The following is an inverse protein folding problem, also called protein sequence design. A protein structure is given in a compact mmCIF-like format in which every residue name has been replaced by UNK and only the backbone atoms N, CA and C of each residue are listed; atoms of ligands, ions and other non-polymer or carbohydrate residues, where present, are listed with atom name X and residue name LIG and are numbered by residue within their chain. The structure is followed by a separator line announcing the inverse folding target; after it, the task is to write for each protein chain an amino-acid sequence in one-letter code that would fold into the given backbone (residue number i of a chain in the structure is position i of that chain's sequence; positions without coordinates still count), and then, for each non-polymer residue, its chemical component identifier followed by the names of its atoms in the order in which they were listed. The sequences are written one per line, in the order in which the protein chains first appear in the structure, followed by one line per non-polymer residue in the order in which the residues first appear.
data_IF_509924505781
#
_entry.id   IF_509924505781
#
_cell.length_a   1.000
_cell.length_b   1.000
_cell.length_c   1.000
_cell.angle_alpha   90.00
_cell.angle_beta   90.00
_cell.angle_gamma   90.00
#
_symmetry.space_group_name_H-M   'P 1'
#
loop_
_entity.id
_entity.type
_entity.pdbx_description
1 polymer ?
#
# COMPACT_ATOMS: atom_id res chain seq x y z
N UNK A 1 5.84 84.83 -3.91
CA UNK A 1 6.75 85.03 -2.33
C UNK A 1 6.47 83.74 -2.03
N UNK A 2 7.42 83.48 -1.37
CA UNK A 2 8.07 82.46 -0.12
C UNK A 2 8.28 81.08 -0.85
N UNK A 3 9.85 80.93 -0.86
CA UNK A 3 10.62 79.63 -1.13
C UNK A 3 10.49 78.66 0.13
N UNK A 4 9.86 77.32 0.06
CA UNK A 4 10.29 76.36 0.96
C UNK A 4 11.24 75.50 0.22
N UNK A 5 12.17 75.37 0.90
CA UNK A 5 13.84 74.44 0.86
C UNK A 5 13.31 73.14 1.17
N UNK A 6 13.24 72.32 0.30
CA UNK A 6 13.46 70.70 0.22
C UNK A 6 15.16 70.51 0.62
N UNK A 7 14.79 69.92 1.84
CA UNK A 7 16.25 68.84 2.33
C UNK A 7 16.13 67.80 2.07
N UNK A 8 17.19 67.47 1.68
CA UNK A 8 17.86 66.19 0.94
C UNK A 8 18.15 64.78 2.06
N UNK A 9 17.83 64.46 2.37
CA UNK A 9 18.17 62.90 3.33
C UNK A 9 18.87 61.87 2.43
N UNK A 10 20.33 62.13 3.14
CA UNK A 10 21.10 60.89 2.15
C UNK A 10 21.27 60.00 3.20
N UNK A 11 20.36 58.69 2.66
CA UNK A 11 20.55 57.72 3.58
C UNK A 11 22.12 56.37 2.72
N UNK A 12 22.97 56.35 3.31
CA UNK A 12 24.56 55.33 3.37
C UNK A 12 23.92 53.90 3.05
N UNK A 13 23.70 53.13 2.29
CA UNK A 13 23.91 51.71 2.34
C UNK A 13 25.36 51.71 2.72
N UNK A 14 25.38 50.62 3.65
CA UNK A 14 26.78 50.23 4.01
C UNK A 14 25.98 48.60 3.32
N UNK A 15 26.82 48.11 2.09
CA UNK A 15 27.10 46.92 1.50
C UNK A 15 28.51 46.42 2.11
N UNK A 16 27.68 44.75 2.95
CA UNK A 16 28.39 43.80 4.07
C UNK A 16 29.17 43.12 2.42
N UNK A 17 29.86 42.92 1.94
CA UNK A 17 30.58 42.21 1.52
C UNK A 17 30.51 40.69 2.38
N UNK A 18 29.95 39.38 1.81
CA UNK A 18 30.28 38.40 3.15
C UNK A 18 31.26 37.72 1.83
N UNK A 19 32.54 37.17 2.02
CA UNK A 19 33.24 36.55 1.31
C UNK A 19 32.88 35.08 1.37
N UNK A 20 32.77 34.04 0.48
CA UNK A 20 32.86 32.60 0.85
C UNK A 20 33.93 32.27 0.77
N UNK A 21 34.73 31.72 1.62
CA UNK A 21 35.92 30.90 1.77
C UNK A 21 34.83 29.68 1.30
N UNK A 22 35.42 28.89 0.14
CA UNK A 22 34.90 27.54 -0.24
C UNK A 22 36.21 27.10 0.80
N UNK A 23 35.96 26.76 2.09
CA UNK A 23 37.18 24.99 2.25
C UNK A 23 36.37 23.73 1.70
N UNK A 24 37.26 23.17 1.13
CA UNK A 24 37.32 21.55 0.66
C UNK A 24 37.85 21.04 1.98
N UNK A 25 37.22 20.17 2.75
CA UNK A 25 37.34 19.56 3.86
C UNK A 25 37.20 18.19 2.87
N UNK A 26 37.99 17.44 2.77
CA UNK A 26 37.80 15.60 2.12
C UNK A 26 37.59 15.22 3.89
N UNK A 27 36.31 15.10 4.15
CA UNK A 27 35.83 13.90 5.33
C UNK A 27 34.94 13.15 4.81
N UNK A 28 35.34 11.88 4.56
CA UNK A 28 34.49 10.69 3.96
C UNK A 28 33.49 10.39 6.05
N UNK A 29 32.80 11.15 5.77
CA UNK A 29 31.91 10.81 6.94
C UNK A 29 30.21 10.59 6.08
N UNK A 30 29.83 10.01 5.28
CA UNK A 30 28.97 9.63 4.69
C UNK A 30 27.83 9.10 5.88
N UNK A 31 27.23 10.38 6.46
CA UNK A 31 26.30 10.41 6.91
C UNK A 31 25.06 10.48 5.59
N UNK A 32 24.75 9.47 5.12
CA UNK A 32 23.43 9.78 4.45
C UNK A 32 22.45 10.01 5.09
N UNK A 33 21.66 11.39 4.67
CA UNK A 33 20.53 12.21 5.23
C UNK A 33 19.93 10.98 4.86
N UNK A 34 18.82 10.73 6.20
CA UNK A 34 17.37 9.82 5.88
C UNK A 34 16.93 10.17 4.69
N UNK A 35 16.19 8.98 3.88
CA UNK A 35 15.88 9.04 2.77
C UNK A 35 14.48 9.33 2.96
N UNK A 36 13.78 9.30 3.94
CA UNK A 36 12.39 9.68 4.28
C UNK A 36 12.40 11.05 5.56
N UNK A 37 11.87 12.12 5.01
CA UNK A 37 11.88 13.02 5.92
C UNK A 37 11.30 12.79 7.40
N UNK A 38 12.09 12.59 8.48
CA UNK A 38 11.54 12.98 10.14
C UNK A 38 9.84 13.76 10.25
N UNK A 39 9.29 13.05 10.96
CA UNK A 39 8.10 13.89 11.37
C UNK A 39 7.91 13.99 12.79
N UNK A 40 7.89 15.33 13.67
CA UNK A 40 7.97 15.41 14.83
C UNK A 40 6.90 15.44 15.04
N UNK A 41 6.87 14.71 16.36
CA UNK A 41 5.02 14.83 16.88
C UNK A 41 4.53 13.58 15.88
N UNK A 42 5.01 12.72 14.95
CA UNK A 42 4.12 11.68 14.41
C UNK A 42 3.42 10.75 15.17
N UNK A 43 1.67 10.07 15.00
CA UNK A 43 1.47 9.42 15.88
C UNK A 43 1.71 8.10 15.12
N UNK A 44 1.49 7.25 15.96
CA UNK A 44 1.83 5.42 15.54
C UNK A 44 0.13 5.27 15.37
N UNK A 45 -0.66 5.02 15.05
CA UNK A 45 -1.76 4.49 14.76
C UNK A 45 -1.92 3.10 14.77
N UNK A 46 -2.27 2.35 15.81
CA UNK A 46 -2.03 0.85 16.21
C UNK A 46 -4.08 -0.02 15.53
N UNK A 47 -3.84 -0.73 14.66
CA UNK A 47 -5.35 -0.92 14.74
C UNK A 47 -5.84 -2.38 14.23
N UNK A 48 -6.58 -2.46 15.32
CA UNK A 48 -6.86 -4.04 15.09
C UNK A 48 -8.63 -4.61 14.49
N UNK A 49 -8.35 -5.61 14.06
CA UNK A 49 -9.21 -6.22 13.62
C UNK A 49 -10.54 -7.16 14.54
N UNK A 50 -11.45 -6.94 14.51
CA UNK A 50 -12.34 -7.52 15.90
C UNK A 50 -13.30 -8.60 14.65
N UNK A 51 -12.71 -10.16 15.30
CA UNK A 51 -13.90 -11.12 14.61
C UNK A 51 -14.90 -11.44 15.36
N UNK A 52 -15.69 -12.13 14.83
CA UNK A 52 -16.90 -12.57 15.34
C UNK A 52 -17.24 -14.13 15.19
N UNK A 53 -17.27 -15.00 14.43
CA UNK A 53 -17.69 -15.88 14.19
C UNK A 53 -16.49 -17.09 14.32
N UNK A 54 -15.46 -16.60 13.29
CA UNK A 54 -14.02 -17.34 12.62
C UNK A 54 -13.09 -16.14 12.88
N UNK A 55 -11.82 -16.84 13.20
CA UNK A 55 -10.37 -16.64 13.08
C UNK A 55 -10.16 -15.67 11.99
N UNK A 56 -10.19 -14.25 11.66
CA UNK A 56 -10.10 -13.73 10.40
C UNK A 56 -10.84 -13.04 9.65
N UNK A 57 -12.33 -13.45 10.48
CA UNK A 57 -13.29 -13.22 9.37
C UNK A 57 -13.71 -11.52 9.04
N UNK A 58 -13.27 -10.84 10.44
CA UNK A 58 -12.83 -9.22 10.36
C UNK A 58 -14.39 -8.80 10.15
N UNK A 59 -15.66 -9.55 11.01
CA UNK A 59 -16.90 -9.17 10.88
C UNK A 59 -16.77 -8.07 11.94
N UNK A 60 -16.32 -8.09 12.82
CA UNK A 60 -16.94 -7.76 14.19
C UNK A 60 -16.08 -6.25 13.82
N UNK A 61 -15.79 -5.51 12.77
CA UNK A 61 -15.26 -4.40 12.47
C UNK A 61 -13.66 -4.15 12.69
N UNK A 62 -13.65 -2.89 13.07
CA UNK A 62 -12.00 -2.07 13.31
C UNK A 62 -11.54 -1.33 14.53
N UNK A 63 -11.31 -1.57 15.61
CA UNK A 63 -10.43 -0.38 16.19
C UNK A 63 -9.29 -0.15 16.26
N UNK A 64 -9.04 0.91 16.50
CA UNK A 64 -7.96 1.66 16.17
C UNK A 64 -6.99 2.75 17.87
N UNK A 65 -6.20 3.12 18.15
CA UNK A 65 -5.49 3.50 19.19
C UNK A 65 -4.30 3.73 18.35
N UNK A 66 -4.09 5.26 19.46
CA UNK A 66 -2.40 5.80 18.68
C UNK A 66 -1.98 5.97 19.83
N UNK A 67 -0.71 5.86 19.62
CA UNK A 67 0.62 6.49 20.13
C UNK A 67 1.67 7.16 19.77
N UNK A 68 2.35 7.53 20.57
CA UNK A 68 4.07 8.64 20.35
C UNK A 68 4.83 7.73 19.82
N UNK A 69 6.05 7.92 18.76
CA UNK A 69 6.58 7.60 18.86
C UNK A 69 7.77 6.97 19.57
N UNK A 70 7.94 8.07 20.86
CA UNK A 70 8.45 7.57 21.88
C UNK A 70 7.73 6.19 22.73
N UNK A 71 6.93 6.04 22.89
CA UNK A 71 5.77 4.86 23.17
C UNK A 71 5.67 3.57 22.36
N UNK A 72 5.61 3.70 21.03
CA UNK A 72 6.27 2.95 20.22
C UNK A 72 7.25 1.72 19.79
N UNK A 73 8.67 2.83 20.67
CA UNK A 73 9.61 1.84 20.68
C UNK A 73 10.22 1.39 22.24
N UNK A 74 8.78 1.73 23.29
CA UNK A 74 9.04 1.39 24.78
C UNK A 74 8.68 -0.01 25.06
N UNK A 75 9.52 -0.39 25.55
CA UNK A 75 8.97 -2.43 25.38
C UNK A 75 8.10 -2.41 26.48
N UNK A 76 8.09 -1.07 27.45
CA UNK A 76 7.42 -1.65 29.18
C UNK A 76 5.95 -0.94 28.64
N UNK A 77 6.17 0.02 27.50
CA UNK A 77 4.30 0.68 27.31
C UNK A 77 3.55 -0.77 26.56
N UNK A 78 2.50 -0.64 26.98
CA UNK A 78 1.24 -1.28 26.67
C UNK A 78 -0.31 -0.82 25.83
N UNK A 79 -0.54 -1.65 24.22
CA UNK A 79 -1.42 -0.83 24.25
C UNK A 79 -2.26 -2.20 23.54
N UNK A 80 -3.48 -1.69 24.25
CA UNK A 80 -4.94 -2.69 24.02
C UNK A 80 -5.92 -2.10 23.43
N UNK A 81 -5.86 -2.20 22.30
CA UNK A 81 -6.77 -2.01 21.44
C UNK A 81 -7.93 -2.29 21.22
N UNK A 82 -8.21 -3.66 21.72
CA UNK A 82 -9.34 -3.98 21.56
C UNK A 82 -10.17 -3.83 22.99
N UNK A 83 -10.10 -3.25 24.27
CA UNK A 83 -10.79 -2.33 25.59
C UNK A 83 -10.84 -1.27 24.97
N UNK A 84 -9.36 -0.73 24.49
CA UNK A 84 -9.31 0.90 24.97
C UNK A 84 -9.49 1.73 23.22
N UNK A 85 -9.68 0.82 22.42
CA UNK A 85 -9.35 1.82 21.30
C UNK A 85 -11.03 2.30 20.81
N UNK A 86 -10.84 3.40 19.81
CA UNK A 86 -11.86 3.95 18.91
C UNK A 86 -12.44 3.04 17.75
N UNK A 87 -13.34 2.71 17.62
CA UNK A 87 -14.17 1.90 16.42
C UNK A 87 -13.74 3.10 15.14
N UNK A 88 -13.51 2.49 14.45
CA UNK A 88 -13.75 2.86 12.85
C UNK A 88 -15.00 2.42 12.19
N UNK A 89 -15.58 3.48 11.77
CA UNK A 89 -16.76 3.00 10.68
C UNK A 89 -16.43 1.91 9.52
N UNK A 90 -17.18 0.70 9.38
CA UNK A 90 -16.73 -0.17 9.13
C UNK A 90 -17.63 -1.85 9.44
N UNK A 91 -18.33 -2.21 7.92
CA UNK A 91 -19.23 -3.44 8.31
C UNK A 91 -18.47 -4.36 8.86
N UNK A 92 -16.55 -4.47 8.01
CA UNK A 92 -15.78 -5.53 8.14
C UNK A 92 -14.68 -4.60 8.44
N UNK A 93 -12.89 -5.41 8.42
CA UNK A 93 -12.23 -4.64 8.99
C UNK A 93 -11.70 -3.60 7.43
N UNK A 94 -11.87 -2.22 8.26
CA UNK A 94 -11.64 -1.18 7.78
C UNK A 94 -10.82 -0.79 6.72
N UNK A 95 -10.45 -0.38 5.43
CA UNK A 95 -9.59 0.28 4.81
C UNK A 95 -9.20 1.77 5.09
N UNK A 96 -7.57 1.07 5.88
CA UNK A 96 -6.85 2.51 7.11
C UNK A 96 -6.08 2.67 5.85
N UNK A 97 -5.43 4.27 5.90
CA UNK A 97 -4.12 4.85 5.48
C UNK A 97 -4.00 6.22 6.22
N UNK A 98 -2.71 6.24 6.72
CA UNK A 98 -2.65 7.19 7.20
C UNK A 98 -1.93 8.74 6.86
N UNK A 99 -2.37 9.49 7.14
CA UNK A 99 -1.33 10.75 6.67
C UNK A 99 0.23 10.76 7.03
N UNK A 100 1.03 11.15 6.35
CA UNK A 100 2.71 11.77 6.54
C UNK A 100 2.89 11.85 7.91
N UNK A 101 2.41 12.61 7.82
CA UNK A 101 2.57 12.86 9.93
C UNK A 101 1.78 12.49 10.78
N UNK A 102 0.91 10.76 10.58
CA UNK A 102 -0.40 10.48 11.53
C UNK A 102 -0.56 11.25 11.94
N UNK A 103 -1.37 12.39 11.72
CA UNK A 103 -2.48 13.69 11.91
C UNK A 103 -3.67 12.95 12.12
N UNK A 104 -3.73 12.49 10.82
CA UNK A 104 -5.38 12.16 10.12
C UNK A 104 -5.06 10.42 9.53
N UNK A 105 -6.37 9.98 9.81
CA UNK A 105 -6.49 8.75 9.66
C UNK A 105 -7.69 8.61 8.49
N UNK A 106 -7.56 8.36 7.07
CA UNK A 106 -8.35 7.95 6.43
C UNK A 106 -8.77 6.52 6.53
N UNK A 107 -10.12 6.77 5.84
CA UNK A 107 -11.12 5.33 5.75
C UNK A 107 -12.05 5.30 4.77
N UNK A 108 -11.91 4.35 3.74
CA UNK A 108 -13.46 4.02 2.94
C UNK A 108 -14.31 2.81 3.78
N UNK A 109 -15.25 3.17 4.03
CA UNK A 109 -16.47 2.63 4.63
C UNK A 109 -16.52 0.69 3.77
N UNK A 110 -16.16 -0.08 4.69
CA UNK A 110 -16.05 -1.65 3.45
C UNK A 110 -17.19 -2.32 3.67
N UNK A 111 -17.91 -2.53 2.83
CA UNK A 111 -19.43 -2.84 2.86
C UNK A 111 -20.22 -2.67 4.06
N UNK A 112 -21.97 -3.20 3.95
CA UNK A 112 -22.64 -2.61 4.63
C UNK A 112 -23.20 -1.57 3.84
N UNK A 113 -24.32 -0.95 4.55
CA UNK A 113 -25.12 0.30 4.60
C UNK A 113 -24.42 1.33 4.14
N UNK A 114 -23.33 1.87 4.50
CA UNK A 114 -22.81 2.67 4.30
C UNK A 114 -21.09 2.50 3.30
N UNK A 115 -21.37 0.99 3.02
CA UNK A 115 -20.05 0.50 2.08
C UNK A 115 -19.77 1.49 0.95
N UNK A 116 -18.49 2.25 0.80
CA UNK A 116 -18.31 2.82 -0.08
C UNK A 116 -18.18 4.49 0.05
N UNK A 117 -18.36 5.23 1.56
CA UNK A 117 -18.36 6.35 2.28
C UNK A 117 -16.72 6.51 2.68
N UNK A 118 -15.98 7.41 2.12
CA UNK A 118 -14.96 8.11 2.23
C UNK A 118 -14.64 9.06 3.68
N UNK A 119 -13.91 9.12 4.63
CA UNK A 119 -14.21 9.77 6.04
C UNK A 119 -12.60 9.93 6.00
N UNK A 120 -12.59 11.12 6.52
CA UNK A 120 -11.45 11.20 7.44
C UNK A 120 -11.55 11.23 9.20
N UNK A 121 -10.05 10.96 9.60
CA UNK A 121 -10.46 11.09 11.59
C UNK A 121 -8.86 11.55 11.96
N UNK A 122 -9.28 13.04 12.69
CA UNK A 122 -8.22 13.62 13.28
C UNK A 122 -7.52 12.63 14.52
N UNK A 123 -6.47 12.82 14.58
CA UNK A 123 -5.61 11.79 15.71
C UNK A 123 -5.33 13.20 16.81
N UNK A 124 -5.63 12.44 17.96
CA UNK A 124 -5.39 13.32 18.97
C UNK A 124 -4.67 12.58 20.34
N UNK A 125 -4.11 11.22 20.05
CA UNK A 125 -3.50 10.53 20.70
C UNK A 125 -4.86 9.50 21.37
N UNK A 126 -4.03 8.23 21.83
CA UNK A 126 -4.94 7.99 22.63
C UNK A 126 -5.86 7.16 21.49
N UNK A 127 -6.90 6.80 22.34
CA UNK A 127 -8.51 6.66 21.66
C UNK A 127 -9.50 7.79 20.98
N UNK A 128 -9.18 8.84 20.95
CA UNK A 128 -9.67 10.26 20.63
C UNK A 128 -8.58 10.33 19.24
N UNK A 129 -10.16 10.14 18.78
CA UNK A 129 -10.37 10.04 17.05
C UNK A 129 -11.82 11.03 16.80
N UNK A 130 -11.18 12.27 16.11
CA UNK A 130 -12.38 13.29 15.71
C UNK A 130 -12.75 12.61 13.86
N UNK A 131 -14.26 12.36 13.94
CA UNK A 131 -14.37 12.34 12.86
C UNK A 131 -15.10 13.56 12.50
N UNK A 132 -14.31 13.65 10.66
CA UNK A 132 -14.87 14.81 9.64
C UNK A 132 -16.19 14.54 9.50
N UNK A 133 -17.08 15.95 9.24
CA UNK A 133 -18.32 16.34 8.69
C UNK A 133 -18.02 16.22 7.63
N UNK A 134 -17.62 15.90 7.01
CA UNK A 134 -17.52 16.00 5.60
C UNK A 134 -17.42 14.23 4.91
N UNK A 135 -17.61 13.82 4.62
CA UNK A 135 -18.10 12.40 3.89
C UNK A 135 -18.77 12.91 2.39
N UNK A 136 -18.18 11.95 1.40
CA UNK A 136 -18.50 11.47 0.20
C UNK A 136 -18.71 9.75 0.22
N UNK A 137 -19.50 9.42 -0.88
CA UNK A 137 -19.96 8.19 -0.64
C UNK A 137 -19.87 8.01 -2.21
N UNK A 138 -18.98 7.16 -2.33
CA UNK A 138 -18.29 6.50 -3.81
C UNK A 138 -18.89 5.44 -4.53
N UNK A 139 -20.16 4.76 -3.49
CA UNK A 139 -20.78 3.46 -4.20
C UNK A 139 -21.57 3.45 -5.22
N UNK A 140 -21.98 4.25 -6.23
CA UNK A 140 -22.55 4.39 -7.00
C UNK A 140 -21.56 4.46 -8.19
N UNK A 141 -20.03 4.43 -8.16
CA UNK A 141 -19.13 4.22 -8.90
C UNK A 141 -18.07 2.73 -8.72
N UNK A 142 -18.01 2.51 -7.68
CA UNK A 142 -16.90 1.96 -7.38
C UNK A 142 -17.55 0.65 -6.12
N UNK A 143 -18.99 0.66 -5.83
CA UNK A 143 -19.58 -0.18 -5.27
C UNK A 143 -19.16 -0.28 -4.21
N UNK A 144 -19.81 -1.13 -3.30
CA UNK A 144 -20.30 -0.97 -2.01
C UNK A 144 -18.54 -1.51 -1.35
N UNK A 145 -17.61 -2.18 -2.12
CA UNK A 145 -16.54 -2.61 -1.29
C UNK A 145 -15.33 -2.24 -2.48
N UNK A 146 -15.45 -1.22 -2.61
CA UNK A 146 -13.93 -1.02 -3.51
C UNK A 146 -12.71 -0.84 -3.07
N UNK A 147 -11.82 -0.84 -3.69
CA UNK A 147 -10.18 -1.28 -3.41
C UNK A 147 -9.33 0.28 -3.25
N UNK A 148 -8.96 0.58 -2.62
CA UNK A 148 -8.30 2.07 -2.66
C UNK A 148 -6.74 1.86 -1.73
N UNK A 149 -6.54 3.04 -2.67
CA UNK A 149 -5.11 3.97 -1.54
C UNK A 149 -5.12 5.30 -1.91
N UNK A 150 -4.33 5.45 -0.87
CA UNK A 150 -3.51 7.10 -1.05
C UNK A 150 -2.42 7.37 -1.81
N UNK A 151 -2.32 8.14 -2.80
CA UNK A 151 -1.42 8.16 -3.56
C UNK A 151 -0.47 8.76 -2.57
N UNK A 152 1.11 8.85 -2.98
CA UNK A 152 2.41 8.90 -2.37
C UNK A 152 2.75 10.81 -2.84
N UNK A 153 1.59 11.81 -2.98
CA UNK A 153 1.72 13.59 -3.44
C UNK A 153 1.46 14.19 -2.47
N UNK A 154 1.85 13.84 -1.12
CA UNK A 154 1.40 14.38 -0.24
C UNK A 154 -0.05 14.57 0.57
N UNK A 155 -0.37 13.37 0.82
CA UNK A 155 -2.10 13.28 1.03
C UNK A 155 -2.53 14.25 0.53
N UNK A 156 -2.46 14.36 -0.81
CA UNK A 156 -3.90 14.70 -1.52
C UNK A 156 -4.77 14.28 -2.28
N UNK A 157 -4.39 13.16 -2.33
CA UNK A 157 -5.17 12.18 -3.86
C UNK A 157 -5.28 10.85 -3.08
N UNK A 158 -6.51 10.39 -3.00
CA UNK A 158 -7.31 8.81 -3.11
C UNK A 158 -7.62 8.23 -4.21
N UNK A 159 -7.28 7.18 -4.84
CA UNK A 159 -7.97 6.27 -5.96
C UNK A 159 -8.32 5.16 -5.52
N UNK A 160 -9.95 5.50 -5.96
CA UNK A 160 -10.43 4.02 -5.73
C UNK A 160 -10.79 3.41 -6.89
N UNK A 161 -10.63 2.01 -7.01
CA UNK A 161 -10.50 0.91 -8.64
C UNK A 161 -11.63 -0.24 -7.66
N UNK A 162 -12.24 -0.72 -9.05
CA UNK A 162 -13.16 -1.49 -8.93
C UNK A 162 -13.54 -2.12 -10.58
N UNK A 163 -14.48 -3.63 -10.35
CA UNK A 163 -14.34 -4.61 -11.66
C UNK A 163 -15.94 -4.89 -11.08
N UNK A 164 -16.75 -4.30 -12.04
CA UNK A 164 -17.51 -4.78 -11.74
C UNK A 164 -17.98 -6.73 -12.00
N UNK A 165 -19.30 -7.07 -11.23
CA UNK A 165 -19.14 -8.57 -11.31
C UNK A 165 -18.54 -8.82 -13.73
N UNK A 166 -17.91 -9.83 -13.64
CA UNK A 166 -17.56 -10.35 -14.76
C UNK A 166 -18.89 -11.06 -15.47
N UNK A 167 -19.23 -10.83 -16.54
CA UNK A 167 -20.32 -10.83 -17.36
C UNK A 167 -19.43 -12.12 -18.41
N UNK A 168 -19.98 -13.20 -18.47
CA UNK A 168 -19.41 -13.98 -20.14
C UNK A 168 -20.50 -13.73 -21.30
N UNK A 169 -19.78 -13.41 -21.85
CA UNK A 169 -19.80 -12.87 -23.55
C UNK A 169 -19.92 -14.13 -24.44
N UNK A 170 -21.18 -14.41 -25.25
CA UNK A 170 -20.70 -15.63 -26.49
C UNK A 170 -21.11 -15.13 -28.13
N UNK A 171 -20.90 -15.66 -28.59
CA UNK A 171 -20.77 -15.88 -30.03
C UNK A 171 -22.89 -15.53 -30.43
N UNK A 172 -22.75 -15.61 -31.74
CA UNK A 172 -23.94 -16.30 -32.32
C UNK A 172 -23.97 -17.04 -32.69
N UNK A 173 -23.09 -18.17 -32.78
CA UNK A 173 -23.71 -19.50 -32.30
C UNK A 173 -23.59 -20.65 -30.99
N UNK A 174 -23.69 -19.69 -30.17
CA UNK A 174 -23.48 -19.39 -28.64
C UNK A 174 -22.22 -20.01 -27.89
N UNK A 175 -21.34 -20.15 -28.82
CA UNK A 175 -19.66 -20.34 -28.37
C UNK A 175 -19.47 -18.95 -27.61
N UNK A 176 -18.30 -20.21 -26.58
CA UNK A 176 -17.70 -19.05 -25.68
C UNK A 176 -16.76 -17.57 -26.31
N UNK A 177 -17.60 -16.45 -25.95
CA UNK A 177 -16.10 -15.35 -26.75
C UNK A 177 -15.31 -14.92 -25.89
N UNK A 178 -16.19 -14.34 -24.41
CA UNK A 178 -14.77 -13.51 -23.53
C UNK A 178 -15.97 -13.26 -22.09
N UNK A 179 -15.12 -13.08 -21.39
CA UNK A 179 -15.48 -12.42 -19.85
C UNK A 179 -14.99 -11.62 -19.58
N UNK A 180 -15.83 -10.44 -19.15
CA UNK A 180 -15.30 -9.31 -19.12
C UNK A 180 -16.39 -8.70 -17.83
N UNK A 181 -15.62 -7.82 -16.98
CA UNK A 181 -16.26 -6.72 -16.14
C UNK A 181 -16.24 -5.21 -16.46
N UNK A 182 -16.91 -4.52 -16.56
CA UNK A 182 -16.57 -2.80 -16.42
C UNK A 182 -15.50 -2.31 -15.39
N UNK A 183 -14.43 -1.97 -15.90
CA UNK A 183 -13.47 -1.29 -14.33
C UNK A 183 -13.69 0.38 -14.18
N UNK A 184 -13.83 0.68 -13.25
CA UNK A 184 -13.93 1.83 -12.70
C UNK A 184 -12.55 1.91 -12.13
N UNK A 185 -12.24 3.36 -12.22
CA UNK A 185 -10.80 3.89 -11.70
C UNK A 185 -11.56 5.78 -11.59
N UNK A 186 -11.40 5.90 -10.09
CA UNK A 186 -11.87 7.06 -9.44
C UNK A 186 -11.18 7.67 -8.62
N UNK A 187 -10.68 8.99 -9.00
CA UNK A 187 -9.84 9.90 -7.95
C UNK A 187 -10.70 10.85 -6.67
N UNK A 188 -10.49 11.02 -5.55
CA UNK A 188 -10.41 11.45 -4.56
C UNK A 188 -9.79 12.72 -4.47
N UNK A 189 -9.99 13.79 -4.00
CA UNK A 189 -9.55 14.95 -3.26
C UNK A 189 -9.24 14.47 -2.09
N UNK A 190 -8.46 14.33 -1.05
CA UNK A 190 -8.67 13.64 0.26
C UNK A 190 -9.04 15.12 1.23
N UNK A 191 -8.49 16.03 0.44
CA UNK A 191 -8.19 17.59 1.60
C UNK A 191 -9.83 18.07 1.42
N UNK A 192 -10.68 18.26 0.27
CA UNK A 192 -11.94 18.89 -0.16
C UNK A 192 -13.08 17.58 0.48
N UNK A 193 -12.72 16.21 0.35
CA UNK A 193 -13.65 15.20 0.51
C UNK A 193 -14.30 15.01 -0.51
N UNK A 194 -14.08 15.15 -1.92
CA UNK A 194 -14.85 14.92 -3.09
C UNK A 194 -14.40 13.84 -4.24
N UNK A 195 -15.05 13.89 -4.67
CA UNK A 195 -14.74 12.72 -6.56
C UNK A 195 -13.95 13.99 -7.47
N UNK A 196 -12.81 14.03 -7.66
CA UNK A 196 -12.02 14.93 -8.65
C UNK A 196 -12.32 14.34 -10.12
N UNK A 197 -12.53 13.42 -9.91
CA UNK A 197 -12.36 12.55 -11.66
C UNK A 197 -12.71 11.25 -11.26
N UNK A 198 -14.16 10.49 -12.45
CA UNK A 198 -13.98 9.05 -12.15
C UNK A 198 -14.09 8.63 -13.79
N UNK A 199 -13.54 7.48 -14.23
CA UNK A 199 -14.22 6.75 -15.52
C UNK A 199 -14.27 5.56 -15.22
N UNK A 200 -15.18 4.56 -16.65
CA UNK A 200 -15.56 3.63 -16.77
C UNK A 200 -15.41 3.25 -18.22
N UNK A 201 -14.56 2.01 -18.38
CA UNK A 201 -14.11 1.54 -19.62
C UNK A 201 -14.16 0.04 -19.35
N UNK A 202 -14.09 -0.98 -20.23
CA UNK A 202 -13.78 -2.37 -21.03
C UNK A 202 -11.92 -1.89 -20.61
N UNK A 203 -11.42 -3.39 -20.35
CA UNK A 203 -9.96 -3.61 -20.30
C UNK A 203 -9.75 -4.83 -21.12
N UNK A 204 -9.71 -4.93 -22.72
CA UNK A 204 -9.93 -6.19 -23.08
C UNK A 204 -8.09 -6.61 -22.66
N UNK A 205 -7.94 -7.96 -22.84
CA UNK A 205 -6.89 -8.78 -23.02
C UNK A 205 -6.62 -8.87 -24.40
N UNK A 206 -5.53 -9.64 -24.63
CA UNK A 206 -5.43 -10.25 -26.36
C UNK A 206 -6.50 -10.83 -26.90
N UNK A 207 -6.81 -10.90 -28.27
CA UNK A 207 -7.81 -11.99 -28.42
C UNK A 207 -7.54 -13.53 -28.37
N UNK A 208 -6.32 -13.90 -27.91
CA UNK A 208 -6.13 -15.29 -27.83
C UNK A 208 -6.31 -15.65 -26.00
N UNK A 209 -5.64 -14.65 -25.25
CA UNK A 209 -6.17 -14.74 -23.84
C UNK A 209 -7.31 -14.64 -23.10
N UNK A 210 -8.57 -14.07 -24.09
CA UNK A 210 -9.64 -14.00 -23.90
C UNK A 210 -10.44 -14.92 -24.40
N UNK A 211 -9.87 -15.51 -25.53
CA UNK A 211 -10.50 -16.96 -25.87
C UNK A 211 -10.31 -18.22 -25.04
N UNK A 212 -9.01 -18.01 -24.91
CA UNK A 212 -8.42 -19.13 -23.69
C UNK A 212 -9.35 -18.78 -22.11
N UNK A 213 -10.54 -17.78 -21.84
CA UNK A 213 -11.02 -17.61 -20.19
C UNK A 213 -10.28 -16.64 -19.92
N UNK A 214 -9.14 -16.29 -19.68
CA UNK A 214 -8.57 -14.81 -19.16
C UNK A 214 -9.45 -13.87 -19.03
N UNK A 215 -9.17 -13.54 -17.77
CA UNK A 215 -10.11 -12.37 -17.87
C UNK A 215 -9.38 -11.28 -16.81
N UNK A 216 -9.35 -9.60 -16.86
CA UNK A 216 -9.10 -9.28 -15.51
C UNK A 216 -10.51 -9.54 -14.29
N UNK A 217 -10.16 -9.90 -13.64
CA UNK A 217 -11.63 -9.96 -12.22
C UNK A 217 -11.52 -8.66 -10.96
N UNK A 218 -10.28 -8.05 -11.09
CA UNK A 218 -9.98 -7.41 -9.99
C UNK A 218 -8.95 -6.28 -10.35
N UNK A 219 -9.31 -5.15 -10.06
CA UNK A 219 -8.18 -4.18 -10.08
C UNK A 219 -7.69 -3.73 -8.41
N UNK A 220 -6.68 -3.04 -7.87
CA UNK A 220 -6.40 -3.13 -6.53
C UNK A 220 -4.87 -2.35 -6.62
N UNK A 221 -4.20 -1.32 -5.96
CA UNK A 221 -3.49 -0.82 -5.42
C UNK A 221 -2.74 0.04 -6.67
N UNK A 222 -3.43 1.20 -6.95
CA UNK A 222 -3.13 2.48 -7.95
C UNK A 222 -1.70 2.88 -7.28
N UNK A 223 -0.49 2.92 -7.92
CA UNK A 223 0.16 3.76 -7.88
C UNK A 223 1.05 4.70 -8.76
N UNK A 224 1.30 5.72 -8.60
CA UNK A 224 1.76 6.93 -9.74
C UNK A 224 2.67 6.66 -10.17
N UNK A 225 3.20 6.94 -11.02
CA UNK A 225 4.38 7.05 -11.69
C UNK A 225 5.16 7.97 -11.01
N UNK A 226 6.78 8.06 -11.38
CA UNK A 226 7.60 9.17 -11.30
C UNK A 226 7.34 10.68 -11.70
N UNK A 227 6.74 10.39 -13.04
CA UNK A 227 6.17 11.71 -13.91
C UNK A 227 5.26 11.96 -13.46
N UNK A 228 4.38 11.88 -12.76
CA UNK A 228 3.22 12.15 -12.05
C UNK A 228 1.81 11.78 -13.01
N UNK A 229 2.15 11.35 -14.47
CA UNK A 229 0.94 11.38 -15.62
C UNK A 229 0.31 10.21 -15.72
N UNK A 230 0.95 8.88 -15.23
CA UNK A 230 0.45 7.35 -15.31
C UNK A 230 -0.11 7.17 -14.08
N UNK A 231 -0.94 6.38 -13.77
CA UNK A 231 -1.53 5.66 -12.59
C UNK A 231 -0.97 3.78 -13.61
N UNK A 232 -0.79 3.37 -12.41
CA UNK A 232 -0.20 1.66 -12.75
C UNK A 232 -0.85 0.49 -11.70
N UNK A 233 -1.89 0.31 -11.84
CA UNK A 233 -3.20 -0.62 -11.13
C UNK A 233 -2.83 -1.78 -10.83
N UNK A 234 -2.90 -2.87 -10.03
CA UNK A 234 -2.43 -4.17 -10.25
C UNK A 234 -3.77 -4.63 -10.60
N UNK A 235 -3.46 -6.18 -11.02
CA UNK A 235 -4.50 -7.05 -11.40
C UNK A 235 -4.68 -8.15 -10.70
N UNK A 236 -5.97 -8.69 -10.62
CA UNK A 236 -6.38 -9.88 -10.60
C UNK A 236 -6.74 -10.74 -11.30
N UNK A 237 -5.65 -11.79 -11.94
CA UNK A 237 -6.50 -12.27 -12.86
C UNK A 237 -7.24 -13.43 -12.54
N UNK A 238 -8.76 -13.91 -13.34
CA UNK A 238 -8.87 -15.09 -13.44
C UNK A 238 -9.21 -15.82 -14.65
N UNK A 239 -9.50 -17.55 -14.54
CA UNK A 239 -9.62 -17.89 -16.17
C UNK A 239 -11.48 -18.80 -15.61
N UNK A 240 -12.10 -18.09 -16.84
CA UNK A 240 -13.70 -18.74 -16.77
C UNK A 240 -12.95 -20.01 -17.77
N UNK A 241 -13.81 -21.00 -17.61
CA UNK A 241 -13.94 -22.56 -18.12
C UNK A 241 -14.42 -22.34 -19.05
N UNK A 242 -14.33 -22.28 -20.30
CA UNK A 242 -14.70 -21.82 -21.60
C UNK A 242 -15.82 -22.92 -21.82
N UNK A 243 -15.45 -24.51 -21.74
CA UNK A 243 -17.30 -25.39 -22.04
C UNK A 243 -17.72 -25.59 -20.90
N UNK A 244 -17.80 -25.01 -19.50
CA UNK A 244 -18.69 -24.48 -18.91
C UNK A 244 -18.56 -23.41 -18.29
N UNK A 245 -19.03 -22.31 -18.78
CA UNK A 245 -18.83 -20.59 -18.47
C UNK A 245 -19.36 -20.35 -17.27
N UNK A 246 -20.23 -20.96 -16.65
CA UNK A 246 -20.78 -20.88 -15.70
C UNK A 246 -19.42 -21.03 -14.55
N UNK A 247 -18.80 -21.66 -14.39
CA UNK A 247 -17.40 -21.50 -13.59
C UNK A 247 -16.44 -21.23 -13.85
N UNK A 248 -15.26 -20.60 -13.15
CA UNK A 248 -13.78 -20.68 -13.63
C UNK A 248 -12.93 -21.95 -12.77
N UNK A 249 -11.76 -21.75 -13.40
CA UNK A 249 -10.54 -22.81 -13.13
C UNK A 249 -10.41 -22.35 -11.93
N UNK A 250 -10.12 -23.31 -11.42
CA UNK A 250 -9.67 -23.26 -9.44
C UNK A 250 -7.96 -23.25 -9.98
N UNK A 251 -7.51 -23.62 -10.88
CA UNK A 251 -5.80 -23.82 -11.48
C UNK A 251 -5.73 -24.01 -12.81
N UNK A 252 -4.98 -22.81 -13.49
CA UNK A 252 -4.87 -22.07 -14.35
C UNK A 252 -3.18 -21.82 -15.11
N UNK A 253 -2.92 -21.94 -16.19
CA UNK A 253 -1.75 -21.38 -16.35
C UNK A 253 -1.99 -20.04 -16.72
N UNK A 254 -1.01 -19.41 -16.04
CA UNK A 254 -1.04 -17.67 -16.11
C UNK A 254 -0.06 -17.65 -17.06
N UNK A 255 -0.64 -16.59 -17.90
CA UNK A 255 0.46 -15.80 -19.36
C UNK A 255 1.07 -14.56 -18.58
N UNK A 256 1.66 -14.35 -17.85
CA UNK A 256 2.30 -13.42 -17.07
C UNK A 256 1.64 -12.26 -16.36
N UNK A 257 2.19 -11.79 -15.39
CA UNK A 257 2.02 -10.86 -14.73
C UNK A 257 1.87 -9.71 -15.08
N UNK A 258 0.46 -9.02 -15.05
CA UNK A 258 -0.28 -7.47 -15.51
C UNK A 258 -0.31 -6.84 -15.01
N UNK A 259 -0.51 -5.42 -15.34
CA UNK A 259 -1.34 -4.16 -14.48
C UNK A 259 -1.80 -3.44 -15.67
N UNK A 260 -2.65 -2.12 -15.23
CA UNK A 260 -3.48 -1.83 -16.22
C UNK A 260 -2.67 -0.18 -15.85
N UNK A 261 -2.38 0.03 -17.15
CA UNK A 261 -1.50 2.03 -17.25
C UNK A 261 -2.78 2.81 -17.12
N UNK A 262 -3.02 3.96 -16.80
CA UNK A 262 -3.79 4.99 -17.22
C UNK A 262 -3.36 6.41 -17.42
N UNK A 263 -3.55 6.86 -17.98
CA UNK A 263 -3.74 8.68 -18.21
C UNK A 263 -3.74 9.13 -16.59
N UNK A 264 -3.09 9.82 -16.11
CA UNK A 264 -3.23 11.13 -14.99
C UNK A 264 -3.01 11.97 -14.82
N UNK A 265 -3.89 13.53 -14.63
CA UNK A 265 -4.99 13.08 -13.89
C UNK A 265 -6.35 12.88 -14.71
N UNK A 266 -6.38 12.47 -16.20
CA UNK A 266 -7.52 12.30 -16.93
C UNK A 266 -8.16 10.98 -16.61
N UNK A 267 -7.35 9.94 -16.48
CA UNK A 267 -7.58 8.95 -15.73
C UNK A 267 -8.43 7.34 -17.01
N UNK A 268 -7.63 8.33 -18.58
CA UNK A 268 -8.00 7.93 -19.77
C UNK A 268 -7.33 6.83 -20.11
N UNK A 269 -7.08 6.85 -21.69
CA UNK A 269 -6.48 5.57 -22.24
C UNK A 269 -5.71 3.97 -21.45
N UNK A 270 -6.87 3.05 -21.14
CA UNK A 270 -6.59 2.10 -20.61
C UNK A 270 -5.66 0.91 -21.09
N UNK A 271 -4.10 0.68 -20.73
CA UNK A 271 -3.29 -0.21 -21.55
C UNK A 271 -3.33 -1.03 -20.55
N UNK A 272 -3.01 -2.50 -21.04
CA UNK A 272 -2.47 -3.71 -19.89
C UNK A 272 -1.12 -3.73 -20.84
N UNK A 273 -0.18 -3.77 -19.53
CA UNK A 273 1.02 -4.04 -19.45
C UNK A 273 1.43 -5.61 -18.75
N UNK A 274 2.20 -6.50 -19.64
CA UNK A 274 2.69 -8.02 -19.55
C UNK A 274 3.86 -8.02 -19.35
N UNK A 275 4.55 -8.73 -17.98
CA UNK A 275 5.22 -9.30 -17.84
C UNK A 275 5.85 -10.61 -18.25
N UNK A 276 7.20 -10.66 -18.61
CA UNK A 276 7.59 -12.24 -18.59
C UNK A 276 8.12 -12.82 -17.82
N UNK A 277 8.61 -12.09 -16.84
CA UNK A 277 9.42 -12.79 -15.76
C UNK A 277 8.49 -12.94 -14.60
N UNK A 278 7.08 -12.22 -14.35
CA UNK A 278 6.48 -12.97 -13.28
C UNK A 278 5.07 -13.68 -13.69
N UNK A 279 4.34 -14.33 -12.90
CA UNK A 279 3.42 -14.82 -13.67
C UNK A 279 1.81 -14.77 -12.31
N UNK A 280 2.25 -14.61 -11.34
CA UNK A 280 1.37 -14.17 -9.73
C UNK A 280 0.75 -12.68 -10.39
N UNK A 281 -0.49 -12.29 -9.57
CA UNK A 281 -1.39 -11.38 -9.83
C UNK A 281 -0.43 -10.35 -9.11
N UNK A 282 -0.71 -9.16 -9.63
CA UNK A 282 -0.07 -7.67 -9.13
C UNK A 282 -1.15 -6.88 -8.18
N UNK A 283 -2.36 -7.18 -7.91
CA UNK A 283 -3.14 -6.45 -7.15
C UNK A 283 -2.91 -5.98 -5.79
N UNK A 284 -2.04 -7.36 -4.76
CA UNK A 284 -1.98 -7.14 -3.58
C UNK A 284 -3.18 -7.30 -2.69
N UNK A 285 -2.89 -7.39 -2.05
CA UNK A 285 -4.54 -7.19 -0.83
C UNK A 285 -4.66 -7.01 -0.14
N UNK A 286 -5.43 -5.86 0.41
CA UNK A 286 -5.84 -4.90 1.24
C UNK A 286 -4.84 -3.96 1.99
N UNK A 287 -3.55 -3.62 1.21
CA UNK A 287 -2.34 -2.60 1.21
C UNK A 287 -1.84 -2.09 -0.21
N UNK A 288 -0.80 -1.16 0.53
CA UNK A 288 -0.34 -0.90 -1.12
C UNK A 288 1.15 -2.03 -1.42
N UNK A 289 0.94 -2.18 -2.93
CA UNK A 289 1.78 -3.50 -3.74
C UNK A 289 2.56 -2.96 -4.48
N UNK A 290 2.65 -1.55 -4.83
CA UNK A 290 3.29 -1.27 -5.97
C UNK A 290 4.16 0.62 -5.10
N UNK A 291 5.43 0.44 -5.49
CA UNK A 291 6.33 1.46 -5.03
C UNK A 291 6.69 2.47 -5.79
N UNK A 292 7.26 3.82 -5.98
CA UNK A 292 7.95 4.23 -7.09
C UNK A 292 9.72 4.34 -5.53
N UNK A 293 10.78 3.63 -6.62
CA UNK A 293 11.91 4.08 -5.65
C UNK A 293 12.98 5.12 -6.50
N UNK A 294 13.79 5.02 -5.35
CA UNK A 294 14.88 6.66 -5.60
C UNK A 294 15.00 6.59 -6.94
N UNK A 295 15.36 5.49 -7.85
CA UNK A 295 15.98 4.92 -9.36
C UNK A 295 14.84 5.50 -10.27
N UNK A 296 13.37 5.91 -9.62
CA UNK A 296 12.71 6.63 -10.44
C UNK A 296 11.41 5.38 -11.33
N UNK A 297 12.34 3.99 -10.82
CA UNK A 297 10.83 3.15 -11.23
C UNK A 297 10.43 2.94 -10.51
N UNK A 298 9.89 2.02 -10.77
CA UNK A 298 8.23 1.12 -10.02
C UNK A 298 8.45 -0.29 -9.75
N UNK A 299 8.45 -0.70 -8.20
CA UNK A 299 8.55 -1.81 -8.40
C UNK A 299 7.34 -2.47 -7.50
N UNK A 300 6.87 -3.77 -7.90
CA UNK A 300 5.28 -4.01 -7.57
C UNK A 300 5.55 -5.71 -7.35
N UNK A 301 5.21 -5.96 -6.14
CA UNK A 301 4.94 -7.60 -5.57
C UNK A 301 4.03 -8.39 -6.74
N UNK A 302 4.47 -9.56 -6.55
CA UNK A 302 3.50 -10.45 -7.60
C UNK A 302 3.22 -11.56 -6.31
N UNK A 303 1.66 -12.04 -6.33
CA UNK A 303 0.99 -12.90 -5.37
C UNK A 303 0.34 -14.18 -6.20
N UNK A 304 -0.12 -15.10 -5.40
CA UNK A 304 -0.92 -15.90 -5.83
C UNK A 304 -0.54 -16.84 -6.90
N UNK A 305 0.84 -17.16 -7.29
CA UNK A 305 1.13 -18.00 -8.04
C UNK A 305 1.97 -18.93 -7.25
N UNK A 306 1.31 -20.48 -7.10
CA UNK A 306 2.00 -21.43 -5.92
C UNK A 306 2.91 -22.35 -6.87
N UNK A 307 3.59 -21.78 -7.84
CA UNK A 307 4.03 -22.72 -9.07
C UNK A 307 5.71 -22.29 -8.72
N UNK A 308 5.38 -20.79 -9.30
CA UNK A 308 6.36 -20.09 -8.61
C UNK A 308 7.12 -19.11 -7.97
N UNK A 309 6.24 -18.92 -6.69
CA UNK A 309 5.93 -18.23 -5.51
C UNK A 309 5.87 -16.52 -6.00
N UNK A 310 6.40 -15.71 -5.29
CA UNK A 310 6.25 -14.15 -5.21
C UNK A 310 7.60 -13.95 -5.87
N UNK A 311 7.35 -12.91 -6.77
CA UNK A 311 8.58 -11.61 -7.38
C UNK A 311 8.36 -10.41 -7.54
N UNK A 312 9.49 -9.76 -7.19
CA UNK A 312 9.56 -8.17 -7.15
C UNK A 312 9.90 -7.85 -8.61
N UNK A 313 8.42 -7.24 -9.88
CA UNK A 313 8.57 -6.89 -10.44
C UNK A 313 9.27 -5.20 -10.62
N UNK A 314 9.87 -4.87 -11.68
CA UNK A 314 10.28 -3.75 -11.92
C UNK A 314 9.67 -3.16 -13.37
N UNK A 315 8.76 -2.16 -13.12
CA UNK A 315 8.54 -1.01 -14.22
C UNK A 315 9.08 -0.02 -14.31
N UNK A 316 10.01 -0.03 -16.04
CA UNK A 316 10.48 1.54 -15.90
C UNK A 316 10.03 2.94 -16.33
N UNK A 317 10.82 3.80 -16.32
CA UNK A 317 9.94 4.97 -16.35
C UNK A 317 9.55 5.27 -17.69
N UNK A 318 9.49 4.31 -18.99
CA UNK A 318 8.04 4.15 -19.98
C UNK A 318 7.25 3.48 -19.63
N UNK A 319 6.95 2.82 -18.29
CA UNK A 319 5.53 2.41 -18.05
C UNK A 319 5.38 1.19 -18.62
N UNK A 320 6.50 0.33 -18.66
CA UNK A 320 6.50 -1.05 -19.26
C UNK A 320 7.50 -1.67 -18.02
N UNK A 321 6.96 -2.89 -17.74
CA UNK A 321 7.99 -3.63 -17.09
C UNK A 321 9.83 -4.04 -18.22
N UNK A 322 10.45 -4.16 -17.17
CA UNK A 322 11.71 -4.82 -17.35
C UNK A 322 12.11 -6.12 -16.87
N UNK A 323 11.88 -6.84 -18.36
CA UNK A 323 12.03 -8.49 -18.61
C UNK A 323 13.66 -8.27 -18.07
N UNK A 324 14.23 -8.05 -17.75
CA UNK A 324 15.85 -7.69 -17.58
C UNK A 324 16.15 -7.84 -15.88
N UNK A 325 15.31 -7.55 -15.34
CA UNK A 325 15.13 -7.37 -13.93
C UNK A 325 14.30 -9.03 -13.04
N UNK A 326 14.85 -9.93 -12.80
CA UNK A 326 14.69 -11.04 -12.42
C UNK A 326 14.92 -10.97 -10.57
N UNK A 327 13.70 -10.84 -10.07
CA UNK A 327 13.60 -11.35 -8.62
C UNK A 327 12.95 -11.74 -7.81
N UNK A 328 13.42 -13.22 -8.14
CA UNK A 328 12.51 -14.48 -7.49
C UNK A 328 12.50 -14.57 -5.66
N UNK A 329 11.25 -14.55 -5.06
CA UNK A 329 11.80 -14.56 -3.87
C UNK A 329 11.97 -15.63 -2.96
N UNK A 330 11.63 -16.93 -3.54
CA UNK A 330 11.86 -18.23 -3.45
C UNK A 330 13.24 -18.60 -3.68
N UNK A 331 13.93 -18.12 -4.56
CA UNK A 331 15.38 -17.80 -5.14
C UNK A 331 16.21 -17.30 -3.79
N UNK A 332 15.46 -16.02 -3.78
CA UNK A 332 16.60 -15.17 -2.57
C UNK A 332 16.21 -15.52 -1.03
N UNK A 333 15.63 -16.28 -1.26
CA UNK A 333 15.08 -16.68 0.40
C UNK A 333 15.88 -18.25 1.11
N UNK A 334 15.53 -19.29 0.01
CA UNK A 334 16.00 -20.16 -0.36
C UNK A 334 14.69 -21.22 -0.07
N UNK A 335 13.48 -20.90 -0.19
CA UNK A 335 12.18 -21.36 -0.11
C UNK A 335 11.76 -21.97 -1.36
N UNK A 336 10.51 -21.97 -1.54
CA UNK A 336 9.32 -22.90 -2.72
C UNK A 336 7.87 -22.19 -2.10
N UNK A 337 7.39 -21.97 -2.98
CA UNK A 337 5.87 -21.34 -3.15
C UNK A 337 5.41 -20.02 -2.12
N UNK A 338 6.45 -19.06 -1.93
CA UNK A 338 6.48 -18.00 -1.16
C UNK A 338 5.54 -17.12 -1.58
N UNK A 339 4.63 -16.48 -0.78
CA UNK A 339 3.78 -15.44 -1.10
C UNK A 339 3.73 -14.05 -0.35
N UNK A 340 4.00 -13.10 -0.81
CA UNK A 340 3.56 -12.00 -0.21
C UNK A 340 2.26 -11.65 -0.02
N UNK A 341 2.28 -11.21 1.50
CA UNK A 341 0.87 -10.69 1.95
C UNK A 341 1.07 -9.41 2.48
N UNK A 342 1.92 -8.55 2.11
CA UNK A 342 2.07 -6.88 2.38
C UNK A 342 4.01 -6.79 2.17
N UNK A 343 3.70 -5.07 1.50
CA UNK A 343 5.37 -5.09 1.48
C UNK A 343 5.30 -3.55 1.72
N UNK A 344 6.72 -2.76 2.28
CA UNK A 344 6.73 -1.28 1.93
C UNK A 344 8.06 -1.15 1.44
N UNK A 345 8.25 -0.25 0.56
CA UNK A 345 9.41 0.31 0.31
C UNK A 345 10.07 0.91 1.20
N UNK A 346 10.68 1.40 1.86
CA UNK A 346 11.51 2.37 2.51
C UNK A 346 12.78 2.92 2.12
N UNK A 347 13.10 2.89 0.80
CA UNK A 347 14.22 4.07 0.25
C UNK A 347 15.66 3.34 -0.07
N UNK A 348 16.41 3.95 -0.71
CA UNK A 348 17.92 3.58 -1.37
C UNK A 348 17.73 2.26 -1.44
N UNK A 349 17.03 1.76 -1.97
CA UNK A 349 16.80 0.10 -2.67
C UNK A 349 16.24 -0.79 -1.75
N UNK A 350 16.28 -0.23 -0.59
CA UNK A 350 15.34 -1.22 0.26
C UNK A 350 14.13 -1.13 1.02
N UNK A 351 13.61 -2.78 1.14
CA UNK A 351 12.08 -3.05 1.25
C UNK A 351 11.96 -3.90 2.45
N UNK A 352 11.12 -4.18 3.20
CA UNK A 352 10.47 -5.12 3.99
C UNK A 352 9.07 -5.37 3.58
N UNK A 353 8.89 -7.39 3.67
CA UNK A 353 7.88 -8.03 3.14
C UNK A 353 7.37 -8.45 3.95
N UNK A 354 6.49 -8.63 3.98
CA UNK A 354 5.51 -10.15 5.20
C UNK A 354 5.14 -11.19 4.75
N UNK A 355 5.50 -12.18 4.45
CA UNK A 355 5.69 -13.57 3.90
C UNK A 355 5.31 -14.63 4.59
N UNK A 356 4.58 -15.63 3.68
CA UNK A 356 4.49 -17.04 3.74
C UNK A 356 5.17 -18.18 2.84
N UNK A 357 5.64 -19.21 3.17
CA UNK A 357 6.12 -19.87 2.12
C UNK A 357 5.11 -21.50 2.19
N UNK A 358 5.77 -22.59 1.04
CA UNK A 358 4.83 -23.75 0.71
C UNK A 358 5.44 -24.42 2.04
N UNK A 359 4.14 -25.33 3.06
CA UNK A 359 4.38 -26.06 3.84
C UNK A 359 4.69 -25.42 5.30
N UNK A 360 4.12 -24.41 5.28
CA UNK A 360 3.36 -23.43 6.68
C UNK A 360 2.61 -22.30 6.57
N UNK A 361 1.76 -22.02 6.91
CA UNK A 361 1.20 -21.33 7.66
C UNK A 361 1.46 -19.70 8.39
N UNK A 362 2.99 -20.10 8.84
CA UNK A 362 3.38 -18.99 9.73
C UNK A 362 3.82 -18.07 8.88
N UNK A 363 3.79 -16.99 9.18
CA UNK A 363 4.08 -15.30 8.96
C UNK A 363 5.43 -15.00 8.93
N UNK A 364 6.30 -14.60 8.49
CA UNK A 364 7.77 -13.77 8.48
C UNK A 364 7.70 -12.38 7.99
N UNK A 365 9.22 -12.33 8.40
CA UNK A 365 9.53 -10.58 7.64
C UNK A 365 10.56 -11.15 6.80
N UNK A 366 10.94 -10.16 5.97
CA UNK A 366 12.01 -10.35 4.81
C UNK A 366 12.45 -8.86 4.74
N UNK A 367 13.67 -8.75 4.97
CA UNK A 367 14.42 -7.43 4.34
C UNK A 367 14.88 -7.64 2.56
N UNK A 368 14.44 -6.91 2.19
CA UNK A 368 14.87 -6.98 0.59
C UNK A 368 15.66 -5.91 -0.01
N UNK A 369 16.61 -6.30 -0.53
CA UNK A 369 17.61 -5.32 -1.39
C UNK A 369 16.87 -5.38 -2.95
N UNK A 370 16.39 -4.34 -3.69
CA UNK A 370 16.01 -3.98 -4.96
C UNK A 370 17.27 -4.18 -5.41
N UNK A 371 18.16 -3.47 -5.39
CA UNK A 371 19.24 -3.00 -6.77
C UNK A 371 20.05 -4.65 -6.35
N UNK A 372 20.28 -5.25 -5.60
CA UNK A 372 20.95 -6.81 -5.44
C UNK A 372 20.46 -8.17 -5.89
N UNK A 373 18.70 -7.70 -5.54
CA UNK A 373 18.28 -8.61 -5.72
C UNK A 373 18.29 -9.72 -5.05
N UNK A 374 18.28 -9.44 -3.77
CA UNK A 374 18.34 -10.53 -2.31
C UNK A 374 17.54 -10.31 -1.48
N UNK A 375 17.18 -11.59 -0.10
CA UNK A 375 16.04 -11.34 0.41
C UNK A 375 16.88 -12.08 1.65
N UNK A 376 16.43 -11.38 3.23
CA UNK A 376 17.39 -12.37 3.78
C UNK A 376 15.71 -12.13 5.23
N UNK A 377 15.52 -13.38 5.85
CA UNK A 377 14.61 -13.52 7.00
C UNK A 377 14.82 -12.27 7.76
N UNK A 378 14.03 -11.61 8.60
CA UNK A 378 14.55 -10.57 9.62
C UNK A 378 14.69 -11.65 10.52
N UNK A 379 16.06 -10.90 11.61
CA UNK A 379 16.39 -11.58 12.86
C UNK A 379 16.17 -10.87 14.10
N UNK A 380 15.91 -11.55 15.12
CA UNK A 380 15.06 -10.46 16.30
C UNK A 380 13.70 -10.22 16.65
N UNK A 381 13.03 -10.37 15.64
CA UNK A 381 11.76 -10.85 15.38
C UNK A 381 10.89 -12.22 16.45
N UNK A 382 9.97 -11.77 16.93
CA UNK A 382 9.39 -13.53 18.27
C UNK A 382 8.68 -13.47 17.10
N UNK A 383 8.56 -15.16 15.90
CA UNK A 383 8.09 -15.32 15.43
C UNK A 383 7.26 -16.16 16.30
N UNK A 384 6.35 -16.72 16.11
CA UNK A 384 5.49 -17.75 16.22
C UNK A 384 4.30 -18.44 15.57
N UNK A 385 4.00 -19.37 15.42
CA UNK A 385 3.16 -20.48 14.86
C UNK A 385 1.81 -20.31 14.40
N UNK A 386 1.62 -19.36 15.18
CA UNK A 386 0.18 -17.98 14.62
C UNK A 386 0.52 -17.14 14.29
N UNK A 387 1.54 -16.75 13.93
CA UNK A 387 1.73 -15.61 13.05
C UNK A 387 0.81 -15.60 11.66
N UNK A 388 -0.28 -14.75 11.47
CA UNK A 388 -0.58 -14.54 10.13
C UNK A 388 -0.22 -12.94 9.60
N UNK A 389 -0.27 -12.82 8.56
CA UNK A 389 -0.46 -11.44 7.91
C UNK A 389 -1.48 -11.94 7.03
N UNK A 390 -2.25 -12.43 6.81
CA UNK A 390 -3.19 -12.05 5.51
C UNK A 390 -4.27 -11.33 5.72
N UNK A 391 -4.55 -10.46 6.96
CA UNK A 391 -5.55 -9.05 7.00
C UNK A 391 -4.57 -8.44 7.10
N UNK A 392 -3.13 -7.85 6.76
CA UNK A 392 -2.46 -6.65 7.00
C UNK A 392 -1.85 -5.94 6.38
N UNK A 393 -1.96 -4.47 6.61
CA UNK A 393 -2.66 -3.44 5.75
C UNK A 393 -1.42 -2.02 5.47
N UNK A 394 -0.73 -1.88 6.92
CA UNK A 394 -0.02 -0.98 7.45
C UNK A 394 1.13 -0.86 7.55
N UNK A 395 2.14 0.02 7.20
CA UNK A 395 3.55 -0.15 8.07
C UNK A 395 3.73 1.91 8.03
N UNK A 396 4.45 2.00 8.97
CA UNK A 396 5.10 3.31 9.14
C UNK A 396 6.39 3.42 8.90
N UNK A 397 6.76 4.27 8.40
CA UNK A 397 8.02 4.61 7.62
C UNK A 397 7.86 6.20 7.99
N UNK A 398 8.98 6.57 9.02
CA UNK A 398 9.53 7.75 9.38
C UNK A 398 11.18 8.22 9.60
N UNK A 399 11.61 8.60 9.09
CA UNK A 399 12.55 8.94 8.71
C UNK A 399 14.08 7.54 8.39
N UNK A 400 14.53 6.78 9.44
CA UNK A 400 15.36 5.96 9.01
C UNK A 400 14.75 4.47 10.03
N UNK A 401 13.30 4.97 10.38
CA UNK A 401 12.62 3.97 11.31
C UNK A 401 11.67 3.41 10.37
N UNK A 402 11.65 1.80 10.27
CA UNK A 402 10.66 1.38 10.13
C UNK A 402 9.47 0.35 11.41
N UNK A 403 8.63 0.76 11.36
CA UNK A 403 7.47 0.29 11.92
C UNK A 403 6.81 -0.74 11.75
N UNK A 404 6.59 -2.00 12.30
CA UNK A 404 5.86 -3.38 11.90
C UNK A 404 5.07 -2.99 13.62
N UNK A 405 3.78 -3.88 13.34
CA UNK A 405 2.86 -4.25 14.20
C UNK A 405 3.44 -6.15 13.84
N UNK A 406 4.06 -6.91 15.16
CA UNK A 406 4.20 -8.72 14.82
C UNK A 406 3.39 -9.14 16.19
N UNK A 407 2.30 -9.39 15.53
CA UNK A 407 0.71 -10.31 17.02
C UNK A 407 0.43 -11.59 16.26
N UNK A 408 0.77 -12.32 16.68
CA UNK A 408 0.27 -13.66 16.41
C UNK A 408 -1.48 -14.01 16.67
N UNK A 409 -1.97 -14.56 16.31
CA UNK A 409 -3.43 -14.32 16.38
C UNK A 409 -4.30 -15.08 17.54
N UNK A 410 -4.76 -14.05 18.12
CA UNK A 410 -5.06 -14.08 19.43
C UNK A 410 -4.32 -13.96 21.08
N UNK A 411 -3.05 -13.89 20.23
CA UNK A 411 -2.05 -13.78 21.20
C UNK A 411 -1.22 -12.21 21.25
N UNK A 412 -0.67 -11.83 22.62
CA UNK A 412 0.08 -10.42 22.61
C UNK A 412 1.46 -10.95 21.48
N UNK A 413 1.36 -9.33 21.17
CA UNK A 413 2.92 -9.51 19.92
C UNK A 413 3.38 -7.89 20.75
N UNK A 414 3.75 -7.67 20.28
CA UNK A 414 4.47 -6.64 20.02
C UNK A 414 4.72 -5.60 18.92
N UNK A 415 4.58 -3.86 18.67
CA UNK A 415 5.41 -3.73 17.45
C UNK A 415 6.99 -3.61 17.67
N UNK A 416 7.97 -4.03 16.47
CA UNK A 416 8.83 -3.49 16.00
C UNK A 416 9.78 -2.92 15.48
N UNK A 417 11.04 -2.30 15.74
CA UNK A 417 11.51 -1.29 15.17
C UNK A 417 12.13 -1.14 14.76
N UNK A 418 12.58 -1.15 13.23
CA UNK A 418 14.19 -1.20 12.48
C UNK A 418 14.60 -0.29 11.84
N UNK A 419 15.70 -0.14 12.15
CA UNK A 419 16.42 0.98 11.59
C UNK A 419 16.74 0.26 10.08
N UNK A 420 16.29 1.09 9.02
CA UNK A 420 16.44 0.98 7.54
C UNK A 420 18.05 0.90 7.46
N UNK A 421 18.93 1.59 7.68
CA UNK A 421 20.90 1.59 7.07
C UNK A 421 21.24 0.08 7.50
N UNK A 422 21.21 0.05 9.03
CA UNK A 422 21.32 -1.04 9.73
C UNK A 422 21.00 -2.03 9.53
N UNK A 423 19.77 -2.55 9.65
CA UNK A 423 18.73 -3.32 9.77
C UNK A 423 18.62 -3.86 11.02
N UNK A 424 18.83 -3.27 11.93
CA UNK A 424 18.97 -3.90 13.70
C UNK A 424 17.46 -3.55 13.87
N UNK A 425 17.05 -4.52 14.62
CA UNK A 425 15.62 -4.86 14.91
C UNK A 425 15.71 -3.94 16.84
N UNK A 426 14.40 -3.31 17.10
CA UNK A 426 14.29 -3.17 18.36
C UNK A 426 13.18 -3.71 18.27
N UNK A 427 12.78 -4.01 19.54
CA UNK A 427 11.33 -4.49 20.14
C UNK A 427 11.12 -3.39 21.14
N UNK A 428 9.51 -2.96 20.43
CA UNK A 428 8.87 -1.82 21.27
C UNK A 428 7.78 -2.17 21.85
N UNK A 429 6.62 -1.49 21.61
CA UNK A 429 5.47 -1.56 22.37
C UNK A 429 4.85 -2.87 22.59
N UNK A 430 4.19 -3.27 24.00
CA UNK A 430 3.42 -4.54 23.98
C UNK A 430 1.83 -4.68 23.16
N UNK A 431 1.60 -5.13 21.96
CA UNK A 431 0.25 -5.51 21.94
C UNK A 431 -0.21 -5.87 22.47
N UNK A 432 -1.81 -6.00 23.57
CA UNK A 432 -2.35 -6.76 23.92
C UNK A 432 -3.66 -7.18 23.27
N UNK A 433 -3.51 -8.74 22.78
CA UNK A 433 -4.78 -9.70 21.87
C UNK A 433 -5.41 -10.35 22.68
N UNK A 434 -6.45 -10.46 21.44
CA UNK A 434 -7.44 -11.08 22.15
C UNK A 434 -7.81 -12.69 21.30
N UNK A 435 -8.54 -13.76 21.94
CA UNK A 435 -8.74 -14.85 20.80
C UNK A 435 -9.48 -14.58 20.08
N UNK A 436 -8.91 -15.23 19.09
CA UNK A 436 -9.67 -14.83 17.34
C UNK A 436 -8.94 -13.34 16.57
N UNK A 437 -8.64 -12.65 17.26
CA UNK A 437 -8.66 -11.50 16.76
C UNK A 437 -7.07 -11.10 16.20
N UNK A 438 -7.14 -9.99 15.49
CA UNK A 438 -6.06 -9.82 14.13
C UNK A 438 -5.27 -8.16 14.12
N UNK A 439 -4.23 -7.93 14.77
CA UNK A 439 -4.04 -6.89 14.26
C UNK A 439 -3.55 -6.28 12.77
N UNK A 440 -3.93 -4.96 12.36
CA UNK A 440 -3.74 -5.27 10.54
C UNK A 440 -3.02 -4.36 10.62
N UNK A 441 -1.74 -3.73 11.45
CA UNK A 441 -0.80 -2.82 10.97
C UNK A 441 -0.62 -1.92 12.08
N UNK A 442 0.43 -1.03 11.70
CA UNK A 442 0.34 0.43 11.76
C UNK A 442 0.10 1.53 10.99
N UNK A 443 0.20 2.81 11.28
CA UNK A 443 -0.16 3.51 10.48
C UNK A 443 0.44 4.87 11.03
#
# INVERSE_FOLDING_TARGET
MKKNTFKLFTSSLLVSAFALTTACSSDDNKNSEPVNPVTEGRWITVAGAVMQTDPGDGNGGTKVYSISKENAIDPNFSVNVYDNGSPVQSSRTARLQSSVDGSTLFNITYTGANGGEFMTYKVNGGNNFAVSDAKVNISQYAGTSPRWVKLFDGDKTGVAVNVATPIVNVNEDKSYKNTRGKATVLSLDMKQTLISAYKQYDIPLTAEEEAQGHHIFRLDAPTLNKAGNKLIIGTWMRKTNTADPSKNETTFERLGSKSVVVDYPSLENPVVITSKVGFGDTSGYRSFNSFVATDGNIYQATQRDTQKGSYILKINQNNQYDDNYVFSLDTALGVKGSYIDAWRYVGNGIAYAVYTFEGTNQGYVARLDLNARTAQKVEGINYDADLDFGQYQGFVVDGNSFYIAVTPVGKDGNIYVIDIPSGKVTKGAKLINKPGNHYIGVF
#
